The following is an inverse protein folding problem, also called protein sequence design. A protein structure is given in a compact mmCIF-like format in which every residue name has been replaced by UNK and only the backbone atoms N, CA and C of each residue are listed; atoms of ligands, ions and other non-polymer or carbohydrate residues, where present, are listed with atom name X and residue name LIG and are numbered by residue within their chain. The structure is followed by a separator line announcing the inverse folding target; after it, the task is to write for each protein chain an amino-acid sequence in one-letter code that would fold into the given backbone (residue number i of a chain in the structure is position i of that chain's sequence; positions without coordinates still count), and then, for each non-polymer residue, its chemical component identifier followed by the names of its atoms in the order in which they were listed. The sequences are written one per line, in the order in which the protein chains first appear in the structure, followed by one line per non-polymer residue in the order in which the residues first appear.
data_IF_878677037811
#
_entry.id   IF_878677037811
#
_cell.length_a   1.000
_cell.length_b   1.000
_cell.length_c   1.000
_cell.angle_alpha   90.00
_cell.angle_beta   90.00
_cell.angle_gamma   90.00
#
_symmetry.space_group_name_H-M   'P 1'
#
loop_
_entity.id
_entity.type
_entity.pdbx_description
1 polymer ?
#
# COMPACT_ATOMS: atom_id res chain seq x y z
N UNK A 1 -27.86 -28.60 24.19
CA UNK A 1 -27.27 -27.86 24.55
C UNK A 1 -26.25 -26.96 23.51
N UNK A 2 -26.11 -26.09 23.35
CA UNK A 2 -25.59 -24.89 22.50
C UNK A 2 -24.53 -24.60 22.97
N UNK A 3 -23.04 -24.76 23.17
CA UNK A 3 -21.60 -24.02 23.51
C UNK A 3 -21.99 -22.76 23.02
N UNK A 4 -22.20 -21.75 24.34
CA UNK A 4 -21.52 -20.48 23.46
C UNK A 4 -19.99 -20.64 23.86
N UNK A 5 -19.22 -20.06 22.77
CA UNK A 5 -18.07 -19.48 23.11
C UNK A 5 -17.89 -17.79 22.64
N UNK A 6 -17.49 -17.29 23.25
CA UNK A 6 -17.38 -15.60 24.21
C UNK A 6 -15.59 -15.63 23.54
N UNK A 7 -15.72 -14.91 22.43
CA UNK A 7 -14.06 -14.21 22.33
C UNK A 7 -14.14 -12.71 22.60
N UNK A 8 -13.35 -12.58 23.15
CA UNK A 8 -13.08 -11.13 23.91
C UNK A 8 -12.03 -10.44 23.24
N UNK A 9 -12.49 -9.71 22.01
CA UNK A 9 -11.38 -9.12 21.49
C UNK A 9 -10.97 -7.66 22.13
N UNK A 10 -9.40 -8.20 22.32
CA UNK A 10 -8.68 -6.64 22.90
C UNK A 10 -8.60 -5.43 22.45
N UNK A 11 -9.07 -4.68 21.96
CA UNK A 11 -9.02 -3.02 21.56
C UNK A 11 -7.47 -3.00 21.81
N UNK A 12 -6.71 -2.68 20.71
CA UNK A 12 -5.70 -1.98 20.04
C UNK A 12 -5.57 -2.19 18.51
N UNK A 13 -5.41 -0.97 17.62
CA UNK A 13 -5.21 -0.81 16.05
C UNK A 13 -3.51 -1.74 15.93
N UNK A 14 -3.65 -2.23 15.32
CA UNK A 14 -2.72 -3.20 13.95
C UNK A 14 -3.55 -3.85 13.30
N UNK A 15 -3.25 -3.81 12.08
CA UNK A 15 -4.06 -4.88 10.82
C UNK A 15 -2.42 -5.92 10.70
N UNK A 16 -2.83 -7.04 11.29
CA UNK A 16 -2.47 -8.35 11.20
C UNK A 16 -2.66 -8.91 9.60
N UNK A 17 -1.45 -8.95 8.78
CA UNK A 17 -1.28 -10.37 7.84
C UNK A 17 -1.18 -11.55 8.11
N UNK A 18 -2.70 -12.23 8.07
CA UNK A 18 -3.15 -13.22 8.30
C UNK A 18 -2.36 -14.22 6.80
N UNK A 19 -1.39 -14.92 6.63
CA UNK A 19 -1.64 -16.02 5.78
C UNK A 19 -2.55 -17.29 5.99
N UNK A 20 -3.21 -17.56 4.99
CA UNK A 20 -4.65 -18.27 5.42
C UNK A 20 -4.31 -19.52 5.40
N UNK A 21 -4.60 -20.45 6.52
CA UNK A 21 -5.12 -21.78 6.79
C UNK A 21 -6.03 -21.79 6.91
N UNK A 22 -6.88 -22.75 6.34
CA UNK A 22 -8.21 -23.09 6.22
C UNK A 22 -9.03 -23.10 7.85
N UNK A 23 -9.34 -22.21 8.42
CA UNK A 23 -10.22 -22.12 9.74
C UNK A 23 -11.75 -21.46 9.32
N UNK A 24 -12.72 -22.55 9.31
CA UNK A 24 -14.27 -22.69 9.26
C UNK A 24 -14.68 -21.62 10.49
N UNK A 25 -14.79 -19.90 10.06
CA UNK A 25 -15.29 -18.95 11.72
C UNK A 25 -16.51 -19.07 10.77
N UNK A 26 -17.72 -20.16 11.97
CA UNK A 26 -18.95 -19.79 11.78
C UNK A 26 -19.59 -19.58 10.35
N UNK A 27 -20.02 -20.30 10.05
CA UNK A 27 -21.61 -19.91 8.74
C UNK A 27 -21.11 -19.38 7.71
N UNK A 28 -19.71 -18.15 7.51
CA UNK A 28 -19.41 -17.82 6.53
C UNK A 28 -19.01 -18.34 5.03
N UNK A 29 -19.50 -18.62 4.11
CA UNK A 29 -19.10 -19.32 2.67
C UNK A 29 -17.79 -18.00 2.14
N UNK A 30 -16.97 -18.58 2.23
CA UNK A 30 -15.93 -17.92 1.64
C UNK A 30 -14.29 -17.92 2.08
N UNK A 31 -13.36 -17.54 1.68
CA UNK A 31 -12.19 -17.65 2.33
C UNK A 31 -11.52 -16.48 2.54
N UNK A 32 -11.69 -15.72 4.44
CA UNK A 32 -11.63 -14.54 4.91
C UNK A 32 -10.07 -13.71 4.34
N UNK A 33 -10.62 -12.70 3.08
CA UNK A 33 -9.39 -12.45 2.38
C UNK A 33 -8.85 -11.28 3.40
N UNK A 34 -9.11 -10.26 3.94
CA UNK A 34 -9.06 -9.03 4.82
C UNK A 34 -10.22 -8.78 6.24
N UNK A 35 -9.27 -7.91 7.10
CA UNK A 35 -9.22 -7.71 8.28
C UNK A 35 -9.60 -5.86 8.29
N UNK A 36 -10.16 -5.55 8.79
CA UNK A 36 -9.86 -4.22 9.24
C UNK A 36 -11.14 -3.38 10.04
N UNK A 37 -10.44 -3.24 11.02
CA UNK A 37 -11.40 -2.86 12.46
C UNK A 37 -12.11 -4.09 12.89
N UNK A 38 -13.57 -3.70 12.50
CA UNK A 38 -14.53 -4.67 12.60
C UNK A 38 -15.05 -5.33 11.56
N UNK A 39 -14.72 -4.77 10.86
CA UNK A 39 -14.80 -5.59 9.30
C UNK A 39 -14.31 -6.42 8.73
N UNK A 40 -14.77 -7.70 8.01
CA UNK A 40 -13.83 -8.73 7.70
C UNK A 40 -14.60 -8.75 6.15
N UNK A 41 -13.83 -8.98 5.18
CA UNK A 41 -14.00 -9.10 4.03
C UNK A 41 -13.15 -10.83 3.41
N UNK A 42 -13.94 -11.03 3.22
CA UNK A 42 -14.76 -12.72 2.08
C UNK A 42 -14.27 -12.75 1.14
N UNK A 43 -14.06 -13.44 -0.17
CA UNK A 43 -14.15 -13.75 -1.17
C UNK A 43 -14.88 -15.07 -1.38
N UNK A 44 -16.03 -15.41 -1.77
CA UNK A 44 -15.81 -16.54 -3.47
C UNK A 44 -15.23 -16.68 -4.42
N UNK A 45 -14.58 -17.80 -4.61
CA UNK A 45 -14.40 -17.90 -5.49
C UNK A 45 -14.05 -19.42 -6.09
N UNK A 46 -15.13 -20.00 -5.57
CA UNK A 46 -15.78 -21.60 -5.81
C UNK A 46 -16.06 -22.01 -7.22
N UNK A 47 -16.00 -20.71 -8.08
CA UNK A 47 -17.10 -21.01 -9.10
C UNK A 47 -16.28 -19.36 -10.16
N UNK A 48 -16.72 -19.75 -11.44
CA UNK A 48 -16.33 -19.03 -12.61
C UNK A 48 -16.33 -17.33 -12.40
N UNK A 49 -17.55 -17.43 -11.39
CA UNK A 49 -17.82 -15.63 -11.19
C UNK A 49 -17.19 -15.64 -9.42
N UNK A 50 -16.07 -14.63 -9.00
CA UNK A 50 -16.07 -14.29 -7.73
C UNK A 50 -16.98 -12.89 -7.32
N UNK A 51 -17.47 -13.06 -6.02
CA UNK A 51 -17.70 -12.24 -5.46
C UNK A 51 -16.82 -11.79 -3.72
N UNK A 52 -16.89 -10.48 -3.51
CA UNK A 52 -16.33 -9.97 -2.40
C UNK A 52 -18.35 -9.84 -0.68
N UNK A 53 -17.40 -9.98 0.14
CA UNK A 53 -18.86 -9.74 0.79
C UNK A 53 -18.20 -9.00 2.39
N UNK A 54 -18.72 -8.25 2.99
CA UNK A 54 -18.21 -7.76 3.94
C UNK A 54 -18.86 -8.19 5.21
N UNK A 55 -18.49 -8.35 6.64
CA UNK A 55 -19.41 -8.87 7.37
C UNK A 55 -18.94 -8.21 8.94
N UNK A 56 -19.61 -7.45 9.86
CA UNK A 56 -19.72 -6.93 10.83
C UNK A 56 -20.08 -8.13 11.72
N UNK A 57 -19.22 -8.95 12.82
CA UNK A 57 -19.68 -10.21 13.42
C UNK A 57 -20.48 -10.72 12.60
N UNK A 58 -22.09 -11.31 12.55
CA UNK A 58 -22.34 -12.46 11.92
C UNK A 58 -23.22 -11.85 10.51
N UNK A 59 -23.03 -10.10 10.49
CA UNK A 59 -24.18 -9.63 9.46
C UNK A 59 -23.56 -9.19 8.45
N UNK A 60 -23.91 -9.67 7.20
CA UNK A 60 -23.70 -9.25 5.77
C UNK A 60 -23.83 -7.62 5.66
N UNK A 61 -22.69 -6.73 5.81
CA UNK A 61 -22.83 -5.26 5.42
C UNK A 61 -23.02 -4.60 4.10
N UNK A 62 -22.23 -5.39 3.25
CA UNK A 62 -22.31 -5.75 2.12
C UNK A 62 -22.12 -7.11 0.87
N UNK A 63 -22.34 -6.79 -0.29
CA UNK A 63 -21.88 -7.63 -1.05
C UNK A 63 -21.60 -7.00 -2.37
N UNK A 64 -20.69 -7.45 -3.03
CA UNK A 64 -20.22 -6.79 -4.23
C UNK A 64 -21.18 -7.45 -5.59
N UNK A 65 -20.99 -6.78 -6.67
CA UNK A 65 -21.29 -7.84 -7.81
C UNK A 65 -20.27 -8.69 -8.15
N UNK A 66 -20.99 -10.12 -8.99
CA UNK A 66 -20.22 -10.69 -9.61
C UNK A 66 -19.01 -10.21 -10.67
N UNK A 67 -17.74 -11.06 -10.51
CA UNK A 67 -17.33 -10.38 -11.34
C UNK A 67 -16.34 -11.78 -11.73
N UNK A 68 -15.38 -11.98 -13.37
CA UNK A 68 -14.78 -13.00 -13.70
C UNK A 68 -13.59 -13.39 -13.30
N UNK A 69 -13.16 -14.29 -12.71
CA UNK A 69 -12.11 -14.96 -11.98
C UNK A 69 -11.98 -15.87 -11.77
N UNK A 70 -12.24 -16.56 -13.04
CA UNK A 70 -11.76 -17.86 -14.10
C UNK A 70 -10.55 -17.30 -14.15
N UNK A 71 -10.36 -16.18 -14.24
CA UNK A 71 -9.47 -15.51 -15.41
C UNK A 71 -8.27 -14.43 -14.39
N UNK A 72 -9.04 -14.45 -12.73
CA UNK A 72 -8.59 -13.38 -12.12
C UNK A 72 -8.04 -14.33 -11.05
N UNK A 73 -6.79 -14.63 -10.85
CA UNK A 73 -5.73 -14.94 -9.69
C UNK A 73 -6.19 -13.82 -8.59
N UNK A 74 -6.64 -13.99 -7.70
CA UNK A 74 -6.34 -13.32 -6.68
C UNK A 74 -5.34 -13.46 -5.69
N UNK A 75 -4.12 -12.92 -6.11
CA UNK A 75 -2.52 -12.89 -5.59
C UNK A 75 -2.81 -11.97 -4.24
N UNK A 76 -2.32 -12.82 -3.01
CA UNK A 76 -2.67 -12.29 -1.86
C UNK A 76 -2.32 -10.77 -1.67
N UNK A 77 -2.16 -9.98 -1.74
CA UNK A 77 -1.13 -8.78 -1.82
C UNK A 77 -2.48 -7.76 -2.27
N UNK A 78 -3.20 -7.47 -1.32
CA UNK A 78 -3.77 -6.17 -1.09
C UNK A 78 -4.18 -5.59 0.38
N UNK A 79 -4.47 -4.38 -0.12
CA UNK A 79 -4.37 -3.46 0.52
C UNK A 79 -5.81 -2.62 1.19
N UNK A 80 -5.89 -2.45 2.58
CA UNK A 80 -7.22 -2.37 2.88
C UNK A 80 -7.14 -1.02 3.40
N UNK A 81 -7.90 0.26 3.33
CA UNK A 81 -7.89 1.23 3.44
C UNK A 81 -9.13 1.56 4.31
N UNK A 82 -9.90 2.68 5.11
CA UNK A 82 -10.72 3.09 6.02
C UNK A 82 -11.91 2.26 5.47
N UNK A 83 -12.22 2.73 4.15
CA UNK A 83 -13.55 2.47 3.30
C UNK A 83 -13.37 1.99 1.75
N UNK A 84 -11.94 1.10 1.76
CA UNK A 84 -11.75 0.77 0.63
C UNK A 84 -10.77 -0.39 0.51
N UNK A 85 -10.95 -1.43 -0.03
CA UNK A 85 -9.53 -2.20 -0.41
C UNK A 85 -9.39 -2.14 -1.96
N UNK A 86 -7.91 -1.94 -1.83
CA UNK A 86 -7.26 -2.28 -3.26
C UNK A 86 -6.44 -3.68 -3.45
N UNK A 87 -6.62 -4.22 -4.52
CA UNK A 87 -6.21 -5.46 -4.83
C UNK A 87 -5.64 -5.75 -6.30
N UNK A 88 -4.80 -6.43 -7.22
CA UNK A 88 -4.40 -6.69 -8.11
C UNK A 88 -5.10 -7.80 -8.53
N UNK A 89 -5.74 -7.65 -9.94
CA UNK A 89 -5.67 -9.04 -10.56
C UNK A 89 -4.62 -9.67 -11.33
N UNK A 90 -4.50 -11.03 -11.81
CA UNK A 90 -3.44 -11.19 -12.62
C UNK A 90 -4.82 -12.18 -13.63
N UNK A 91 -4.34 -11.47 -14.85
CA UNK A 91 -5.18 -12.48 -15.93
C UNK A 91 -5.70 -11.73 -16.72
N UNK A 92 -7.42 -12.19 -16.84
CA UNK A 92 -7.98 -10.95 -18.42
C UNK A 92 -9.05 -10.83 -17.65
N UNK A 93 -9.95 -9.22 -17.67
CA UNK A 93 -8.73 -8.19 -16.95
C UNK A 93 -7.67 -8.60 -15.90
N UNK A 94 -6.00 -8.27 -16.49
CA UNK A 94 -5.05 -7.81 -15.60
C UNK A 94 -5.45 -6.34 -15.10
N UNK A 95 -5.19 -6.07 -14.05
CA UNK A 95 -4.60 -4.84 -13.62
C UNK A 95 -5.38 -4.27 -12.03
N UNK A 96 -5.13 -3.53 -11.69
CA UNK A 96 -5.35 -2.82 -10.20
C UNK A 96 -7.26 -2.48 -10.15
N UNK A 97 -7.45 -2.96 -9.11
CA UNK A 97 -9.20 -3.39 -8.55
C UNK A 97 -9.53 -2.02 -7.40
N UNK A 98 -10.19 -1.64 -7.08
CA UNK A 98 -11.01 -1.22 -5.70
C UNK A 98 -12.57 -1.62 -5.66
N UNK A 99 -12.43 -2.54 -4.50
CA UNK A 99 -13.97 -2.48 -3.61
C UNK A 99 -14.35 -1.60 -2.55
N UNK A 100 -15.12 -0.94 -3.11
CA UNK A 100 -15.53 0.37 -2.09
C UNK A 100 -16.50 -0.56 -0.44
N UNK A 101 -16.04 -0.54 0.29
CA UNK A 101 -16.05 -1.46 1.76
C UNK A 101 -17.69 -0.47 2.40
N UNK A 102 -17.85 -0.06 1.94
CA UNK A 102 -19.18 0.90 2.48
C UNK A 102 -20.77 0.28 1.45
N UNK A 103 -20.29 -0.42 0.25
CA UNK A 103 -21.55 -0.32 -0.87
C UNK A 103 -21.05 -2.00 -1.41
N UNK A 104 -19.77 -2.56 -1.22
CA UNK A 104 -19.26 -3.42 -2.24
C UNK A 104 -18.94 -2.81 -3.54
N UNK A 105 -19.16 -1.73 -4.06
CA UNK A 105 -19.15 -1.41 -5.26
C UNK A 105 -17.66 -1.52 -5.67
N UNK A 106 -17.52 -2.17 -7.43
CA UNK A 106 -15.93 -2.60 -7.80
C UNK A 106 -15.96 -1.43 -8.49
N UNK A 107 -14.18 -1.15 -9.04
CA UNK A 107 -14.35 -0.38 -10.03
C UNK A 107 -12.71 -1.04 -10.06
N UNK A 108 -12.66 -0.78 -11.70
CA UNK A 108 -11.04 -1.06 -12.17
C UNK A 108 -10.38 0.36 -11.92
N UNK A 109 -8.91 0.45 -11.41
CA UNK A 109 -8.20 1.12 -11.41
C UNK A 109 -7.15 1.16 -12.26
N UNK A 110 -6.13 1.88 -12.54
CA UNK A 110 -4.69 1.45 -13.26
C UNK A 110 -3.77 0.24 -12.17
N UNK A 111 -2.79 -0.27 -12.68
CA UNK A 111 -1.95 -0.97 -11.64
C UNK A 111 -1.79 -0.44 -10.38
N UNK A 112 -2.15 -1.16 -9.31
CA UNK A 112 -2.32 -0.80 -8.20
C UNK A 112 -0.91 -1.70 -7.39
N UNK A 113 0.00 -0.82 -6.77
CA UNK A 113 1.10 -1.47 -5.63
C UNK A 113 0.57 -1.81 -4.43
N UNK A 114 0.40 -3.05 -4.20
CA UNK A 114 -0.29 -3.74 -2.96
C UNK A 114 0.50 -4.21 -2.10
N UNK A 115 2.11 -4.03 -2.57
CA UNK A 115 3.34 -4.29 -1.60
C UNK A 115 4.35 -3.53 -2.17
N UNK A 116 5.61 -3.53 -1.64
CA UNK A 116 6.75 -2.75 -2.34
C UNK A 116 7.56 -3.94 -3.14
N UNK A 117 7.30 -5.73 -2.81
CA UNK A 117 8.18 -6.35 -3.42
C UNK A 117 7.45 -6.81 -4.92
N UNK A 118 6.37 -6.67 -5.21
CA UNK A 118 5.59 -6.95 -6.53
C UNK A 118 6.37 -6.16 -7.85
N UNK A 119 7.13 -5.75 -7.82
CA UNK A 119 7.33 -4.04 -9.03
C UNK A 119 8.21 -3.10 -9.33
N UNK A 120 9.47 -4.15 -9.24
CA UNK A 120 10.68 -3.49 -9.33
C UNK A 120 10.72 -2.76 -10.86
N UNK A 121 9.80 -3.81 -11.52
CA UNK A 121 9.59 -3.65 -13.32
C UNK A 121 8.80 -2.54 -14.22
N UNK A 122 7.94 -1.99 -13.42
CA UNK A 122 6.95 -1.39 -14.40
C UNK A 122 6.87 0.31 -13.83
N UNK A 123 7.04 1.15 -15.24
CA UNK A 123 7.07 2.58 -15.51
C UNK A 123 5.78 3.36 -15.24
N UNK A 124 4.37 2.85 -14.75
CA UNK A 124 3.17 3.26 -14.89
C UNK A 124 2.37 2.39 -13.58
N UNK A 125 2.92 3.06 -12.29
CA UNK A 125 2.41 2.24 -11.26
C UNK A 125 1.19 3.50 -10.36
N UNK A 126 0.17 2.47 -9.74
CA UNK A 126 -0.54 3.67 -8.18
C UNK A 126 -0.41 2.81 -6.97
N UNK A 127 0.10 3.75 -6.36
CA UNK A 127 0.26 3.49 -4.80
C UNK A 127 -0.75 4.47 -4.06
N UNK A 128 -1.64 3.86 -3.01
CA UNK A 128 -2.51 4.13 -2.59
C UNK A 128 -2.54 4.32 -0.57
N UNK A 129 -3.18 5.06 -0.14
CA UNK A 129 -3.42 5.56 0.91
C UNK A 129 -4.94 6.05 1.67
N UNK A 130 -5.43 6.58 2.21
CA UNK A 130 -6.85 7.11 2.54
C UNK A 130 -6.43 8.06 1.84
N UNK A 131 -5.70 9.35 1.99
CA UNK A 131 -5.39 10.37 1.88
C UNK A 131 -5.16 10.63 -0.03
N UNK A 132 -4.47 10.17 -0.49
CA UNK A 132 -4.34 10.21 -2.04
C UNK A 132 -3.79 8.84 -2.43
N UNK A 133 -3.99 8.99 -3.68
CA UNK A 133 -3.03 7.76 -5.26
C UNK A 133 -1.96 8.39 -5.39
N UNK A 134 -0.75 7.93 -5.47
CA UNK A 134 0.29 8.35 -6.24
C UNK A 134 0.68 7.51 -7.64
N UNK A 135 0.09 8.46 -8.44
CA UNK A 135 0.66 7.46 -9.96
C UNK A 135 1.96 7.80 -10.42
N UNK A 136 2.93 6.91 -10.52
CA UNK A 136 4.44 7.47 -10.45
C UNK A 136 4.21 6.76 -12.51
N UNK A 137 4.98 7.99 -13.18
CA UNK A 137 5.07 7.63 -14.95
C UNK A 137 6.45 8.56 -14.95
N UNK A 138 7.33 7.02 -15.15
CA UNK A 138 8.54 7.33 -15.18
C UNK A 138 9.34 7.94 -13.63
N UNK A 139 9.90 8.78 -13.78
CA UNK A 139 10.23 10.02 -12.57
C UNK A 139 9.26 10.62 -12.45
N UNK A 140 8.45 11.31 -12.75
CA UNK A 140 7.32 11.97 -12.40
C UNK A 140 6.20 11.11 -11.02
N UNK A 141 5.84 11.75 -10.09
CA UNK A 141 4.46 11.15 -9.44
C UNK A 141 3.78 12.52 -9.21
N UNK A 142 2.46 11.63 -10.01
CA UNK A 142 1.33 12.62 -9.27
C UNK A 142 0.15 11.90 -8.72
N UNK A 143 0.01 12.66 -7.57
CA UNK A 143 -1.17 12.49 -6.36
C UNK A 143 -2.29 13.01 -7.70
N UNK A 144 -3.49 12.07 -6.86
CA UNK A 144 -4.56 11.91 -7.59
C UNK A 144 -4.95 11.72 -6.14
N UNK A 145 -6.22 12.30 -6.19
CA UNK A 145 -7.65 12.29 -5.46
C UNK A 145 -8.31 10.52 -5.21
N UNK A 146 -8.22 10.20 -3.93
CA UNK A 146 -8.50 8.79 -4.22
C UNK A 146 -10.04 8.72 -4.64
N UNK A 147 -11.15 9.38 -4.27
CA UNK A 147 -12.65 9.57 -4.61
C UNK A 147 -12.68 9.65 -6.29
N UNK A 148 -12.20 10.63 -6.37
CA UNK A 148 -12.40 11.56 -7.80
C UNK A 148 -11.65 11.45 -8.79
N UNK A 149 -10.93 10.78 -8.41
CA UNK A 149 -9.15 10.90 -9.54
C UNK A 149 -8.61 11.71 -9.79
N UNK A 150 -9.27 13.34 -9.57
CA UNK A 150 -8.67 14.17 -9.94
C UNK A 150 -7.44 14.92 -9.35
N UNK A 151 -6.43 15.14 -10.57
CA UNK A 151 -5.18 15.53 -9.96
C UNK A 151 -4.73 16.01 -8.74
N UNK A 152 -4.48 15.88 -7.86
CA UNK A 152 -3.98 17.22 -6.82
C UNK A 152 -2.62 17.69 -7.09
N UNK A 153 -2.08 16.87 -6.91
CA UNK A 153 -0.38 17.61 -7.53
C UNK A 153 0.45 16.72 -8.40
N UNK A 154 1.58 17.16 -8.71
CA UNK A 154 2.93 16.32 -9.21
C UNK A 154 4.14 17.00 -8.87
N UNK A 155 4.94 16.21 -8.64
CA UNK A 155 6.45 16.14 -8.42
C UNK A 155 7.23 15.25 -8.98
N UNK A 156 8.44 15.86 -9.48
CA UNK A 156 9.62 14.94 -10.49
C UNK A 156 10.71 15.15 -9.16
N UNK A 157 11.05 13.20 -8.96
CA UNK A 157 11.57 12.89 -8.45
C UNK A 157 13.25 13.18 -9.32
N UNK A 158 14.34 13.64 -7.93
CA UNK A 158 15.83 13.72 -7.97
C UNK A 158 16.32 12.26 -8.79
N UNK A 159 17.98 12.50 -9.33
CA UNK A 159 18.41 11.04 -9.21
C UNK A 159 18.02 11.35 -10.80
N UNK A 160 18.88 10.11 -11.27
CA UNK A 160 19.30 9.53 -12.53
C UNK A 160 18.21 8.17 -12.83
N UNK A 161 18.08 7.22 -11.96
CA UNK A 161 17.06 6.19 -11.90
C UNK A 161 15.57 6.18 -11.35
N UNK A 162 14.58 5.34 -12.13
CA UNK A 162 13.08 5.74 -11.38
C UNK A 162 12.77 5.35 -10.26
N UNK A 163 12.19 6.23 -8.98
CA UNK A 163 12.11 6.07 -7.69
C UNK A 163 11.14 5.29 -7.25
N UNK A 164 11.98 4.89 -6.36
CA UNK A 164 10.93 3.49 -5.22
C UNK A 164 10.13 4.37 -4.41
N UNK A 165 8.98 4.03 -5.00
CA UNK A 165 7.85 5.04 -3.83
C UNK A 165 6.77 4.47 -3.19
N UNK A 166 6.66 4.76 -2.27
CA UNK A 166 5.72 3.79 -1.43
C UNK A 166 4.83 5.13 -0.57
N UNK A 167 3.29 4.65 -0.29
CA UNK A 167 1.92 5.72 0.50
C UNK A 167 1.50 4.82 1.50
N UNK A 168 1.76 5.89 2.73
CA UNK A 168 0.82 5.52 3.89
C UNK A 168 0.54 6.36 4.93
N UNK A 169 -0.48 6.44 5.07
CA UNK A 169 -0.97 7.57 6.50
C UNK A 169 -0.90 8.63 5.81
N UNK A 170 -1.01 9.64 5.04
CA UNK A 170 -0.83 10.60 4.25
C UNK A 170 0.89 11.27 3.73
N UNK A 171 1.50 10.20 4.07
CA UNK A 171 2.73 10.85 2.86
C UNK A 171 3.19 9.40 2.24
N UNK A 172 3.70 10.48 1.09
CA UNK A 172 4.62 9.78 0.20
C UNK A 172 6.12 9.91 0.13
N UNK A 173 6.53 8.76 0.31
CA UNK A 173 8.01 8.52 0.54
C UNK A 173 8.52 7.64 -0.61
N UNK A 174 9.61 8.56 -1.58
CA UNK A 174 9.88 8.29 -2.82
C UNK A 174 11.89 8.21 -2.40
N UNK A 175 12.24 6.82 -2.49
CA UNK A 175 14.11 6.33 -2.74
C UNK A 175 14.20 6.77 -4.54
N UNK A 176 15.36 7.47 -4.39
CA UNK A 176 16.10 7.56 -5.30
C UNK A 176 17.58 7.44 -5.22
N UNK A 177 18.56 7.23 -6.31
CA UNK A 177 19.56 7.22 -6.16
C UNK A 177 20.02 8.66 -5.80
N UNK A 178 20.76 8.39 -5.11
CA UNK A 178 21.63 10.16 -5.21
C UNK A 178 22.45 10.66 -5.97
N UNK A 179 22.18 11.81 -6.73
CA UNK A 179 23.16 12.04 -8.04
C UNK A 179 24.91 11.86 -7.75
N UNK A 180 25.42 11.05 -9.00
CA UNK A 180 27.00 11.52 -8.28
C UNK A 180 27.81 12.14 -7.81
N UNK A 181 27.08 13.50 -8.39
CA UNK A 181 28.16 14.85 -8.26
C UNK A 181 27.61 15.81 -6.73
N UNK A 182 26.19 15.15 -6.04
CA UNK A 182 25.70 15.51 -4.98
C UNK A 182 26.60 14.38 -3.82
N UNK A 183 26.51 13.26 -4.33
CA UNK A 183 27.51 12.16 -3.22
C UNK A 183 28.98 13.12 -3.02
N UNK A 184 29.34 13.22 -4.02
CA UNK A 184 30.65 13.95 -4.51
C UNK A 184 31.52 15.19 -3.22
N UNK A 185 30.39 15.93 -3.62
CA UNK A 185 30.14 17.24 -3.24
C UNK A 185 29.57 17.17 -1.69
N UNK A 186 28.98 15.95 -0.53
CA UNK A 186 28.60 15.71 0.40
C UNK A 186 29.77 14.92 1.08
N UNK A 187 30.72 14.67 0.29
CA UNK A 187 31.93 13.65 0.96
C UNK A 187 31.37 12.34 0.92
N UNK A 188 30.74 11.66 0.26
CA UNK A 188 29.78 10.64 0.36
C UNK A 188 30.22 9.57 -0.58
N UNK A 189 31.12 8.37 -0.50
CA UNK A 189 31.45 7.47 -1.47
C UNK A 189 30.41 7.46 -2.48
N UNK A 190 30.42 7.66 -3.94
CA UNK A 190 29.42 7.64 -4.62
C UNK A 190 29.07 6.03 -4.99
N UNK A 191 30.13 5.38 -4.97
CA UNK A 191 30.10 4.05 -5.04
C UNK A 191 29.62 2.96 -4.31
N UNK A 192 29.37 3.70 -2.74
CA UNK A 192 28.71 3.26 -1.72
C UNK A 192 27.11 2.69 -1.85
N UNK A 193 26.82 3.39 -3.42
CA UNK A 193 25.07 3.45 -3.66
C UNK A 193 24.59 4.10 -3.00
N UNK A 194 24.91 5.31 -2.64
CA UNK A 194 23.92 6.16 -1.76
C UNK A 194 22.23 6.92 -2.36
N UNK A 195 21.29 6.68 -1.50
CA UNK A 195 20.10 7.03 -1.76
C UNK A 195 19.27 8.39 -1.12
N UNK A 196 18.88 9.06 -1.91
CA UNK A 196 18.17 9.86 -1.14
C UNK A 196 16.39 10.09 -0.74
N UNK A 197 16.58 9.51 0.17
CA UNK A 197 14.41 9.86 0.51
C UNK A 197 14.22 11.33 0.94
N UNK A 198 12.94 11.25 0.02
CA UNK A 198 12.00 11.84 -0.19
C UNK A 198 10.62 11.99 0.40
N UNK A 199 10.20 12.73 1.49
CA UNK A 199 8.76 12.40 2.11
C UNK A 199 7.88 13.71 1.73
N UNK A 200 6.52 13.57 1.29
CA UNK A 200 6.31 14.44 0.41
C UNK A 200 4.67 14.85 1.68
N UNK A 201 3.93 15.70 1.79
CA UNK A 201 2.40 15.24 2.40
C UNK A 201 1.84 14.90 0.95
N UNK A 202 1.11 13.84 1.56
CA UNK A 202 0.40 13.23 0.56
C UNK A 202 -0.89 14.05 -0.27
N UNK A 203 -1.15 15.19 0.78
CA UNK A 203 -2.51 15.50 -0.32
C UNK A 203 -1.82 16.66 -0.72
N UNK A 204 -0.91 17.54 -0.65
CA UNK A 204 -0.50 18.39 -1.40
C UNK A 204 0.84 18.57 -2.30
N UNK A 205 1.60 17.12 -1.76
CA UNK A 205 2.53 17.35 -2.96
C UNK A 205 3.67 17.67 -2.45
N UNK A 206 3.80 18.76 -1.03
CA UNK A 206 4.67 19.02 -0.63
C UNK A 206 5.75 18.17 -0.25
N UNK A 207 7.23 18.64 -0.30
CA UNK A 207 8.21 18.11 0.34
C UNK A 207 8.12 18.58 1.75
N UNK A 208 7.96 17.53 2.54
CA UNK A 208 7.84 17.96 4.01
C UNK A 208 9.78 17.50 4.72
N UNK A 209 10.06 16.57 4.35
CA UNK A 209 11.44 16.22 4.69
C UNK A 209 12.41 15.73 3.42
N UNK A 210 13.90 15.46 3.45
CA UNK A 210 15.10 14.81 2.63
C UNK A 210 15.54 14.12 3.88
N UNK A 211 16.27 12.91 3.49
CA UNK A 211 17.28 12.68 4.06
C UNK A 211 18.40 12.06 2.85
N UNK A 212 19.78 11.79 3.20
CA UNK A 212 20.38 11.19 2.31
C UNK A 212 20.68 9.93 3.48
N UNK A 213 20.67 8.37 2.81
CA UNK A 213 20.99 7.28 3.40
C UNK A 213 21.94 6.37 2.47
N UNK A 214 23.14 6.81 3.59
CA UNK A 214 24.67 6.35 2.78
C UNK A 214 24.80 4.45 2.55
N UNK A 215 23.84 4.07 3.83
CA UNK A 215 23.93 2.61 2.82
C UNK A 215 22.19 2.44 2.53
N UNK A 216 23.02 2.19 1.00
CA UNK A 216 21.20 1.82 0.20
C UNK A 216 20.92 0.58 0.26
N UNK A 217 19.74 0.04 -0.29
CA UNK A 217 18.47 -0.58 -0.07
C UNK A 217 19.16 -1.91 -0.53
N UNK A 218 20.92 -1.80 -1.16
CA UNK A 218 21.31 -2.84 -2.02
C UNK A 218 22.18 -3.37 -0.98
N UNK A 219 22.99 -3.10 0.20
CA UNK A 219 23.50 -3.28 1.27
C UNK A 219 22.98 -3.74 2.45
N UNK A 220 23.50 -4.84 3.11
CA UNK A 220 23.01 -5.74 4.69
C UNK A 220 22.58 -4.28 5.49
N UNK A 221 22.83 -2.98 5.46
CA UNK A 221 22.95 -1.80 6.36
C UNK A 221 21.26 -1.00 5.47
N UNK A 222 20.75 -1.74 4.25
CA UNK A 222 19.72 -0.62 3.86
C UNK A 222 18.34 -0.41 4.25
N UNK A 223 17.51 0.14 3.69
CA UNK A 223 16.29 0.58 4.75
C UNK A 223 15.34 -0.72 4.44
N UNK A 224 14.73 -1.35 5.82
CA UNK A 224 14.30 -2.60 5.91
C UNK A 224 12.92 -2.59 6.13
N UNK A 225 12.09 -1.43 6.38
CA UNK A 225 10.79 -0.41 5.93
C UNK A 225 10.95 0.99 6.57
N UNK A 226 9.52 1.23 5.78
CA UNK A 226 8.99 2.53 5.97
C UNK A 226 7.53 2.55 6.26
N UNK A 227 6.99 3.43 6.95
CA UNK A 227 5.86 3.85 7.70
C UNK A 227 5.66 5.32 7.50
N UNK A 228 4.30 5.55 6.90
CA UNK A 228 3.71 6.95 6.89
C UNK A 228 3.44 6.77 8.22
N UNK A 229 3.38 7.88 9.27
CA UNK A 229 2.62 7.83 10.41
C UNK A 229 2.38 9.60 10.82
N UNK A 230 1.41 10.25 9.70
CA UNK A 230 1.20 11.07 9.28
C UNK A 230 1.27 11.98 7.99
N UNK A 231 0.58 13.40 7.58
CA UNK A 231 0.74 14.23 6.98
C UNK A 231 2.11 14.36 6.85
N UNK A 232 2.58 14.36 5.76
CA UNK A 232 4.26 14.38 5.27
C UNK A 232 4.71 13.66 6.11
N UNK A 233 4.85 12.56 7.07
CA UNK A 233 6.07 12.33 7.98
C UNK A 233 6.40 10.61 8.08
N UNK A 234 7.01 10.37 7.89
CA UNK A 234 7.53 8.89 8.03
C UNK A 234 8.70 8.54 9.03
N UNK A 235 8.29 7.26 9.26
CA UNK A 235 9.25 6.91 9.89
C UNK A 235 10.14 5.49 9.11
N UNK A 236 11.60 5.62 9.11
CA UNK A 236 12.26 4.80 8.42
C UNK A 236 12.92 3.85 9.13
N UNK A 237 12.94 2.68 9.05
CA UNK A 237 14.24 1.89 9.91
C UNK A 237 14.84 0.99 8.97
N UNK A 238 15.92 0.78 9.39
CA UNK A 238 17.32 0.43 8.86
C UNK A 238 17.25 -1.25 9.15
N UNK A 239 17.92 -1.99 8.36
CA UNK A 239 18.59 -3.08 8.58
C UNK A 239 19.59 -3.32 10.06
N UNK A 240 19.88 -2.24 9.60
CA UNK A 240 20.94 -2.14 10.88
C UNK A 240 20.65 -1.71 12.37
N UNK A 241 19.06 -1.99 12.60
CA UNK A 241 18.19 -1.61 13.79
C UNK A 241 18.21 0.51 14.11
N UNK A 242 18.38 1.09 13.15
CA UNK A 242 18.39 2.54 13.25
C UNK A 242 16.77 2.93 12.68
N UNK A 243 16.63 3.91 13.55
CA UNK A 243 15.15 4.35 13.79
C UNK A 243 15.08 6.08 13.15
N UNK A 244 14.37 6.17 12.51
CA UNK A 244 14.35 7.85 12.47
C UNK A 244 13.36 8.05 11.66
N UNK A 245 13.11 9.71 12.53
CA UNK A 245 11.96 9.88 11.61
C UNK A 245 12.14 11.19 10.70
N UNK A 246 11.13 11.13 8.94
CA UNK A 246 11.80 12.43 8.30
C UNK A 246 10.23 13.23 8.42
N UNK A 247 10.26 14.44 8.13
CA UNK A 247 9.03 15.65 7.89
C UNK A 247 9.34 16.53 9.13
N UNK A 248 8.14 17.26 8.61
CA UNK A 248 8.43 18.40 9.20
C UNK A 248 7.86 18.91 10.57
N UNK A 249 8.51 18.68 11.89
CA UNK A 249 7.40 19.43 13.06
C UNK A 249 6.64 20.63 13.01
N UNK A 250 5.63 20.51 12.73
CA UNK A 250 4.23 21.42 12.65
C UNK A 250 4.46 21.30 14.07
#
# INVERSE_FOLDING_TARGET
MAARVAVRVSHRRSAQLFSASHQLIGGLTGIPLAVGGDLVVSVDDTGAQCRFFGFRGTEEVFRSPAFDCAAVTLNGSYLMLAERMYFQARGHPAGGWQLDLRNGKLRRTGPVAANLADLRSRSDLIYASDDVLARQTGKTITGLDPDTRNRLWSYTAAGDDLPEVSVANGAVMMLTALPRRAAVLSGIDPESGPELMTVLDGRTGKVTGRRVITAGHRIPDGIWSEYGIGAGRALIMMNSGDVFAIGAHS
#
